data_IF_429809147604
#
_entry.id   IF_429809147604
#
_cell.length_a   1.000
_cell.length_b   1.000
_cell.length_c   1.000
_cell.angle_alpha   90.00
_cell.angle_beta   90.00
_cell.angle_gamma   90.00
#
_symmetry.space_group_name_H-M   'P 1'
#
loop_
_entity.id
_entity.type
_entity.pdbx_description
1 polymer ?
#
# COMPACT_ATOMS: atom_id res chain seq x y z
N UNK A 1 -20.78 -11.20 -13.94
CA UNK A 1 -19.35 -11.15 -13.47
C UNK A 1 -18.92 -12.38 -13.64
N UNK A 2 -17.28 -12.53 -14.36
CA UNK A 2 -16.59 -13.50 -14.71
C UNK A 2 -15.72 -13.79 -13.39
N UNK A 3 -15.69 -14.69 -12.65
CA UNK A 3 -14.52 -14.67 -11.75
C UNK A 3 -13.12 -14.59 -12.21
N UNK A 4 -12.96 -13.44 -11.09
CA UNK A 4 -11.21 -13.02 -11.48
C UNK A 4 -10.04 -14.63 -10.78
N UNK A 5 -9.64 -14.94 -11.77
CA UNK A 5 -9.11 -16.24 -11.66
C UNK A 5 -8.04 -15.89 -10.02
N UNK A 6 -7.97 -16.61 -9.04
CA UNK A 6 -7.47 -16.43 -8.22
C UNK A 6 -5.85 -16.12 -7.93
N UNK A 7 -5.33 -15.20 -6.84
CA UNK A 7 -4.26 -14.81 -7.04
C UNK A 7 -3.47 -14.74 -5.53
N UNK A 8 -2.18 -15.79 -5.93
CA UNK A 8 -1.89 -15.92 -3.89
C UNK A 8 -0.43 -15.05 -4.15
N UNK A 9 -0.33 -13.83 -3.10
CA UNK A 9 0.62 -12.74 -2.87
C UNK A 9 1.79 -13.74 -2.42
N UNK A 10 3.03 -13.54 -2.87
CA UNK A 10 4.10 -13.98 -2.11
C UNK A 10 5.02 -13.32 -1.82
N UNK A 11 4.67 -13.21 -0.26
CA UNK A 11 5.65 -12.43 0.81
C UNK A 11 7.25 -11.82 -0.25
N UNK A 12 7.44 -10.56 0.26
CA UNK A 12 8.87 -9.77 -0.23
C UNK A 12 9.38 -10.83 0.22
N UNK A 13 10.17 -11.37 -0.85
CA UNK A 13 11.39 -12.62 -1.00
C UNK A 13 12.50 -12.50 0.70
N UNK A 14 12.52 -13.35 1.49
CA UNK A 14 13.08 -13.17 3.22
C UNK A 14 14.78 -12.76 2.35
N UNK A 15 15.16 -11.55 2.25
CA UNK A 15 16.35 -11.78 2.06
C UNK A 15 16.82 -10.32 3.51
N UNK A 16 16.59 -10.78 4.77
CA UNK A 16 17.06 -9.34 5.61
C UNK A 16 15.89 -9.67 7.23
N UNK A 17 16.08 -9.00 8.16
CA UNK A 17 15.72 -9.06 9.44
C UNK A 17 13.70 -9.12 9.45
N UNK A 18 13.02 -10.09 9.96
CA UNK A 18 11.41 -9.80 10.15
C UNK A 18 10.84 -10.92 11.57
N UNK A 19 10.29 -10.47 11.95
CA UNK A 19 9.58 -10.71 13.31
C UNK A 19 9.36 -12.47 12.95
N UNK A 20 9.41 -13.05 14.26
CA UNK A 20 8.72 -14.57 14.21
C UNK A 20 8.16 -14.78 15.08
N UNK A 21 6.78 -14.79 15.15
CA UNK A 21 5.76 -14.24 16.03
C UNK A 21 5.84 -13.07 16.93
N UNK A 22 5.80 -13.22 17.82
CA UNK A 22 6.06 -11.83 18.56
C UNK A 22 7.60 -11.67 19.01
N UNK A 23 8.02 -12.53 18.54
CA UNK A 23 9.86 -12.03 18.51
C UNK A 23 10.03 -11.10 17.96
N UNK A 24 10.65 -9.66 17.93
CA UNK A 24 11.00 -8.64 16.84
C UNK A 24 12.53 -8.87 16.83
N UNK A 25 12.70 -8.77 15.06
CA UNK A 25 14.33 -8.85 15.23
C UNK A 25 15.46 -7.63 15.54
N UNK A 26 16.67 -8.16 15.82
CA UNK A 26 17.81 -7.37 16.47
C UNK A 26 17.98 -6.26 15.48
N UNK A 27 18.38 -4.67 15.46
CA UNK A 27 18.86 -4.12 14.26
C UNK A 27 20.09 -3.53 14.81
N UNK A 28 20.84 -4.45 15.61
CA UNK A 28 22.15 -3.85 16.39
C UNK A 28 23.25 -3.85 15.22
N UNK A 29 22.92 -4.69 14.00
CA UNK A 29 24.43 -4.80 13.16
C UNK A 29 24.04 -3.41 11.92
N UNK A 30 22.99 -3.14 11.41
CA UNK A 30 22.32 -2.06 10.47
C UNK A 30 23.15 -0.72 11.68
N UNK A 31 22.58 -0.62 12.79
CA UNK A 31 23.10 0.31 13.35
C UNK A 31 24.31 0.29 13.65
N UNK A 32 25.46 -0.95 14.13
CA UNK A 32 26.55 -0.32 14.22
C UNK A 32 27.40 0.38 13.03
N UNK A 33 26.66 -0.35 11.76
CA UNK A 33 27.40 0.58 10.57
C UNK A 33 27.26 1.68 10.04
N UNK A 34 25.86 2.12 10.37
CA UNK A 34 25.28 3.61 10.65
C UNK A 34 26.37 4.26 11.84
N UNK A 35 26.33 3.65 12.86
CA UNK A 35 27.48 4.78 13.91
C UNK A 35 28.35 4.72 13.44
N UNK A 36 29.56 3.82 12.86
CA UNK A 36 31.07 4.14 12.15
C UNK A 36 30.60 4.90 10.93
N UNK A 37 29.86 4.98 10.07
CA UNK A 37 29.42 5.72 8.80
C UNK A 37 29.06 7.04 9.50
N UNK A 38 28.35 7.55 10.24
CA UNK A 38 27.86 8.84 10.41
C UNK A 38 28.60 9.23 11.40
N UNK A 39 29.67 8.68 12.36
CA UNK A 39 30.74 9.34 13.06
C UNK A 39 31.81 9.66 12.24
N UNK A 40 32.29 8.67 11.39
CA UNK A 40 33.48 8.75 10.45
C UNK A 40 33.05 10.02 9.40
N UNK A 41 32.03 10.77 8.73
CA UNK A 41 31.77 11.51 7.81
C UNK A 41 31.50 12.56 8.30
N UNK A 42 31.51 12.56 9.93
CA UNK A 42 30.80 14.06 10.79
C UNK A 42 29.35 14.68 10.68
N UNK A 43 28.67 13.74 9.74
CA UNK A 43 27.62 14.36 9.09
C UNK A 43 26.86 13.53 9.20
N UNK A 44 25.18 13.58 9.02
CA UNK A 44 24.17 12.88 9.29
C UNK A 44 23.94 12.19 7.54
N UNK A 45 23.02 11.16 7.50
CA UNK A 45 21.99 10.79 6.46
C UNK A 45 20.46 11.09 6.77
N UNK A 46 19.94 10.92 5.75
CA UNK A 46 18.48 11.71 6.07
C UNK A 46 17.81 10.01 6.28
N UNK A 47 18.12 9.32 5.63
CA UNK A 47 17.79 7.73 5.49
C UNK A 47 18.78 7.10 5.31
N UNK A 48 18.50 5.68 5.96
CA UNK A 48 19.22 4.29 5.50
C UNK A 48 18.45 3.53 4.91
N UNK A 49 18.34 2.96 3.70
CA UNK A 49 17.61 2.17 3.05
C UNK A 49 17.56 0.84 3.68
N UNK A 50 18.42 0.40 4.69
CA UNK A 50 18.14 -1.10 4.90
C UNK A 50 17.69 -0.89 6.15
N UNK A 51 17.69 -0.26 7.17
CA UNK A 51 17.12 0.31 8.28
C UNK A 51 15.64 0.40 7.74
N UNK A 52 15.55 1.11 7.32
CA UNK A 52 14.17 1.38 6.74
C UNK A 52 13.09 -0.17 6.40
N UNK A 53 13.93 -0.80 5.77
CA UNK A 53 13.27 -1.89 4.90
C UNK A 53 12.94 -2.50 5.94
N UNK A 54 14.25 -3.02 6.64
CA UNK A 54 13.84 -3.58 8.01
C UNK A 54 12.86 -3.32 8.86
N UNK A 55 12.54 -2.49 9.38
CA UNK A 55 11.81 -1.61 10.10
C UNK A 55 10.18 -1.78 9.27
N UNK A 56 10.21 -1.27 7.88
CA UNK A 56 9.04 -1.68 7.20
C UNK A 56 8.38 -3.26 6.92
N UNK A 57 9.36 -3.74 6.63
CA UNK A 57 8.93 -5.49 7.08
C UNK A 57 8.52 -5.97 8.47
N UNK A 58 9.39 -5.70 9.15
CA UNK A 58 8.71 -5.95 10.47
C UNK A 58 7.63 -5.51 11.06
N UNK A 59 7.01 -4.18 10.89
CA UNK A 59 5.78 -3.73 11.15
C UNK A 59 4.73 -4.80 10.53
N UNK A 60 4.86 -4.41 8.64
CA UNK A 60 4.02 -5.49 8.01
C UNK A 60 3.96 -6.97 8.25
N UNK A 61 4.77 -7.56 8.97
CA UNK A 61 4.82 -8.93 9.96
C UNK A 61 3.60 -8.35 10.59
N UNK A 62 3.36 -7.43 11.23
CA UNK A 62 2.33 -7.39 12.00
C UNK A 62 1.25 -7.09 11.48
N UNK A 63 1.25 -6.43 10.54
CA UNK A 63 -0.29 -6.35 10.01
C UNK A 63 -0.82 -7.38 9.11
N UNK A 64 -0.11 -8.33 8.50
CA UNK A 64 -0.57 -9.46 8.06
C UNK A 64 -0.85 -10.11 8.92
N UNK A 65 -0.06 -10.28 10.20
CA UNK A 65 -0.55 -11.27 11.76
C UNK A 65 -2.31 -11.16 11.42
N UNK A 66 -2.18 -9.55 12.20
CA UNK A 66 -3.62 -9.06 12.28
C UNK A 66 -4.33 -8.73 11.35
N UNK A 67 -4.38 -9.06 10.12
CA UNK A 67 -5.38 -9.13 8.87
C UNK A 67 -5.56 -9.98 8.72
N UNK A 68 -4.89 -11.31 8.86
CA UNK A 68 -5.26 -12.63 8.92
C UNK A 68 -4.10 -13.72 8.23
N UNK A 69 -3.84 -15.01 8.32
CA UNK A 69 -3.24 -16.12 7.82
C UNK A 69 -3.57 -15.97 6.19
N UNK A 70 -5.24 -15.81 5.88
CA UNK A 70 -5.54 -16.36 4.59
C UNK A 70 -5.36 -15.01 3.58
N UNK A 71 -4.47 -14.90 3.80
CA UNK A 71 -3.66 -13.49 2.77
C UNK A 71 -3.77 -14.36 1.79
N UNK A 72 -3.22 -15.15 1.21
CA UNK A 72 -2.88 -16.06 0.17
C UNK A 72 -4.61 -16.35 -0.63
N UNK A 73 -5.45 -16.47 -0.17
CA UNK A 73 -7.38 -16.37 -0.76
C UNK A 73 -8.01 -15.55 -0.68
N UNK A 74 -7.79 -14.00 -0.07
CA UNK A 74 -8.42 -12.78 -0.27
C UNK A 74 -9.07 -13.07 -1.72
N UNK A 75 -10.26 -12.93 -1.84
CA UNK A 75 -11.50 -12.97 -2.86
C UNK A 75 -11.52 -11.21 -3.15
N UNK A 76 -10.96 -11.74 -4.91
CA UNK A 76 -10.50 -10.18 -5.28
C UNK A 76 -11.79 -9.22 -5.72
N UNK A 77 -13.02 -9.95 -5.20
CA UNK A 77 -14.23 -8.74 -5.51
C UNK A 77 -14.03 -8.32 -4.36
N UNK A 78 -13.47 -8.34 -3.34
CA UNK A 78 -13.90 -7.77 -1.76
C UNK A 78 -12.69 -6.55 -1.93
N UNK A 79 -13.48 -5.32 -0.96
CA UNK A 79 -12.64 -4.37 -0.08
C UNK A 79 -10.96 -4.44 0.23
N UNK A 80 -11.26 -5.76 0.40
CA UNK A 80 -9.70 -6.01 1.38
C UNK A 80 -8.35 -5.70 0.80
N UNK A 81 -8.03 -5.75 -0.52
CA UNK A 81 -6.83 -5.62 -1.27
C UNK A 81 -6.64 -3.94 -1.16
N UNK A 82 -8.05 -3.26 -1.36
CA UNK A 82 -7.50 -1.72 -1.09
C UNK A 82 -6.91 -1.21 0.19
N UNK A 83 -7.69 -2.05 1.18
CA UNK A 83 -7.32 -1.63 2.70
C UNK A 83 -6.61 -1.87 3.12
N UNK A 84 -5.63 -2.94 2.48
CA UNK A 84 -4.28 -3.70 2.92
C UNK A 84 -3.35 -2.82 1.63
N UNK A 85 -3.59 -2.44 0.90
CA UNK A 85 -2.80 -1.39 0.33
C UNK A 85 -2.81 -0.24 1.21
N UNK A 86 -3.92 0.52 1.44
CA UNK A 86 -3.21 1.62 1.92
C UNK A 86 -2.68 1.48 3.74
N UNK A 87 -2.82 0.34 4.16
CA UNK A 87 -2.28 -0.12 5.36
C UNK A 87 -0.83 -0.61 4.87
N UNK A 88 -0.26 -1.18 4.30
CA UNK A 88 1.04 -1.23 3.59
C UNK A 88 1.75 0.07 2.98
N UNK A 89 1.14 0.96 2.42
CA UNK A 89 1.50 2.34 2.08
C UNK A 89 1.61 2.98 3.75
N UNK A 90 0.80 2.83 4.69
CA UNK A 90 0.99 3.79 5.89
C UNK A 90 2.47 3.02 6.92
N UNK A 91 2.50 1.74 6.72
CA UNK A 91 3.39 1.50 7.53
C UNK A 91 4.97 1.50 6.77
N UNK A 92 5.06 1.66 5.33
CA UNK A 92 6.12 2.31 4.91
C UNK A 92 6.42 3.99 4.43
N UNK A 93 5.52 4.69 5.01
CA UNK A 93 5.39 6.12 5.51
C UNK A 93 5.90 6.57 6.57
N UNK A 94 5.12 5.67 7.57
CA UNK A 94 5.75 5.72 8.95
C UNK A 94 7.43 5.09 9.09
N UNK A 95 7.74 4.01 9.04
CA UNK A 95 8.92 3.89 8.84
C UNK A 95 9.93 4.64 8.34
N UNK A 96 9.31 5.06 7.22
CA UNK A 96 10.50 6.50 6.37
C UNK A 96 10.67 7.79 7.27
N UNK A 97 8.82 7.74 8.34
CA UNK A 97 9.57 8.79 9.36
C UNK A 97 10.43 8.72 10.29
N UNK A 98 10.40 7.46 11.07
CA UNK A 98 10.83 6.75 11.93
C UNK A 98 12.47 6.95 11.69
N UNK A 99 12.66 6.23 10.92
CA UNK A 99 14.10 6.17 9.93
C UNK A 99 14.52 7.93 10.14
N UNK A 100 13.85 8.87 9.49
CA UNK A 100 14.43 9.73 9.62
C UNK A 100 14.81 10.13 10.91
N UNK A 101 13.75 10.30 11.68
CA UNK A 101 14.16 11.06 13.01
C UNK A 101 15.24 9.85 13.91
N UNK A 102 14.89 8.39 13.92
CA UNK A 102 16.43 8.40 14.15
C UNK A 102 17.47 8.41 13.84
N UNK A 103 17.74 8.41 12.58
CA UNK A 103 18.88 8.93 11.84
C UNK A 103 18.99 10.72 12.86
N UNK A 104 18.39 11.34 12.38
CA UNK A 104 18.57 12.75 13.01
C UNK A 104 18.97 12.30 14.73
N UNK A 105 18.16 11.98 15.42
CA UNK A 105 18.49 11.55 16.62
C UNK A 105 20.00 11.11 17.12
N UNK A 106 20.31 10.11 15.80
CA UNK A 106 21.70 9.64 16.14
C UNK A 106 22.88 10.61 15.83
N UNK A 107 22.88 11.55 15.03
CA UNK A 107 23.60 12.67 14.14
C UNK A 107 23.57 13.52 15.50
N UNK A 108 22.62 14.08 16.02
CA UNK A 108 22.42 15.27 17.11
C UNK A 108 23.27 14.75 18.45
N UNK A 109 23.41 13.33 18.98
CA UNK A 109 23.87 12.74 19.26
C UNK A 109 25.72 12.46 19.63
N UNK A 110 26.44 13.01 18.26
CA UNK A 110 27.62 13.11 17.51
C UNK A 110 28.35 14.18 18.83
N UNK A 111 27.06 15.10 19.06
CA UNK A 111 28.00 16.34 19.69
C UNK A 111 27.42 16.07 21.53
N UNK A 112 28.36 16.30 22.39
CA UNK A 112 27.44 16.55 24.01
C UNK A 112 27.36 18.29 23.96
N UNK A 113 26.87 18.10 25.58
CA UNK A 113 25.76 19.10 25.68
C UNK A 113 26.10 20.57 25.49
N UNK A 114 27.67 21.04 25.81
CA UNK A 114 28.38 21.62 25.22
C UNK A 114 28.87 22.27 23.76
N UNK A 115 28.27 20.64 23.36
CA UNK A 115 28.12 20.90 21.71
C UNK A 115 29.49 20.94 20.98
N UNK A 116 30.54 20.24 21.89
CA UNK A 116 31.63 19.23 21.14
C UNK A 116 31.25 18.24 20.75
N UNK A 117 32.62 17.52 19.66
CA UNK A 117 32.17 16.28 18.83
C UNK A 117 32.63 15.12 20.66
N UNK A 118 32.06 14.43 20.75
CA UNK A 118 32.55 13.34 21.36
C UNK A 118 33.19 12.25 21.01
N UNK A 119 34.01 11.59 21.92
CA UNK A 119 34.70 10.75 21.15
C UNK A 119 34.11 9.26 20.57
N UNK A 120 34.83 8.50 20.09
CA UNK A 120 33.97 7.50 19.68
C UNK A 120 33.65 6.65 20.48
N UNK A 121 33.79 6.10 21.40
CA UNK A 121 33.43 5.07 22.13
C UNK A 121 32.20 5.99 23.19
N UNK A 122 32.02 7.37 23.34
CA UNK A 122 30.98 7.90 23.98
C UNK A 122 30.02 8.10 23.04
N UNK A 123 30.12 8.05 22.00
CA UNK A 123 29.04 8.82 21.08
C UNK A 123 28.31 6.81 20.31
N UNK A 124 29.06 5.91 20.51
CA UNK A 124 28.47 4.37 20.78
C UNK A 124 27.73 4.35 21.57
N UNK A 125 28.09 4.45 23.21
CA UNK A 125 27.02 4.49 24.03
C UNK A 125 25.82 5.26 23.70
N UNK A 126 25.98 6.35 23.54
CA UNK A 126 24.00 6.95 23.01
C UNK A 126 23.87 6.13 22.03
N UNK A 127 24.22 6.31 21.17
CA UNK A 127 23.78 5.36 20.11
C UNK A 127 23.39 3.63 20.61
N UNK A 128 23.81 3.34 21.12
CA UNK A 128 23.19 2.24 21.99
C UNK A 128 21.72 2.09 22.74
N UNK A 129 21.76 3.62 23.52
CA UNK A 129 20.78 3.67 24.65
C UNK A 129 19.26 4.10 23.16
N UNK A 130 19.86 4.95 22.35
CA UNK A 130 19.13 5.19 21.01
C UNK A 130 18.41 3.84 20.69
N UNK A 131 19.24 2.98 20.14
CA UNK A 131 18.44 1.74 19.35
C UNK A 131 17.60 1.14 20.35
N UNK A 132 17.75 0.73 22.02
CA UNK A 132 17.28 0.27 22.90
C UNK A 132 15.67 0.74 22.90
N UNK A 133 15.46 2.31 22.43
CA UNK A 133 14.54 3.19 22.31
C UNK A 133 13.49 2.73 21.09
N UNK A 134 14.34 3.19 19.98
CA UNK A 134 13.45 3.07 18.69
C UNK A 134 13.54 1.68 18.39
N UNK A 135 14.10 0.78 18.58
CA UNK A 135 14.09 -0.42 17.75
C UNK A 135 13.96 -1.52 18.70
N UNK A 136 13.81 -1.57 20.09
CA UNK A 136 13.16 -2.64 21.03
C UNK A 136 12.27 -1.86 21.63
N UNK A 137 12.16 -0.93 22.75
CA UNK A 137 10.68 -0.55 23.03
C UNK A 137 9.95 -0.20 22.47
N UNK A 138 10.06 0.92 21.30
CA UNK A 138 8.90 1.15 20.66
C UNK A 138 8.42 0.73 19.29
N UNK A 139 9.22 -0.18 18.97
CA UNK A 139 9.26 -1.09 17.84
C UNK A 139 8.51 -1.98 18.62
N UNK A 140 8.63 -2.50 19.71
CA UNK A 140 7.51 -3.60 19.98
C UNK A 140 6.02 -3.01 20.16
N UNK A 141 6.05 -2.15 20.90
CA UNK A 141 4.34 -0.93 20.76
C UNK A 141 4.06 -0.89 19.32
N UNK A 142 5.04 -0.47 18.31
CA UNK A 142 4.39 -0.58 17.02
C UNK A 142 4.06 -1.92 16.40
N UNK A 143 4.85 -2.59 16.63
CA UNK A 143 4.51 -4.07 16.15
C UNK A 143 2.78 -4.19 16.09
N UNK A 144 2.74 -4.37 17.86
CA UNK A 144 1.60 -4.55 18.19
C UNK A 144 0.38 -4.06 17.80
N UNK A 145 1.05 -2.69 17.38
CA UNK A 145 -0.27 -1.48 17.12
C UNK A 145 -0.58 -2.07 15.67
N UNK A 146 0.25 -2.50 14.60
CA UNK A 146 -0.10 -3.17 13.57
C UNK A 146 -0.64 -4.30 13.44
N UNK A 147 -0.82 -4.92 14.47
CA UNK A 147 -1.42 -6.39 14.91
C UNK A 147 -2.99 -5.76 15.09
N UNK A 148 -3.30 -5.00 16.53
CA UNK A 148 -4.17 -4.39 16.45
C UNK A 148 -5.30 -3.93 15.59
N UNK A 149 -4.81 -3.19 14.92
CA UNK A 149 -5.04 -1.96 14.38
C UNK A 149 -5.19 -2.83 12.60
N UNK A 150 -4.87 -3.39 12.30
CA UNK A 150 -5.10 -4.66 10.47
C UNK A 150 -5.99 -5.50 11.41
N UNK A 151 -6.24 -6.27 12.29
CA UNK A 151 -7.41 -7.16 12.98
C UNK A 151 -8.78 -6.21 12.99
N UNK A 152 -8.91 -4.90 13.35
CA UNK A 152 -10.09 -4.52 13.06
C UNK A 152 -10.15 -3.77 12.06
N UNK A 153 -9.30 -3.70 11.29
CA UNK A 153 -9.75 -2.82 9.94
C UNK A 153 -10.07 -4.42 8.93
N UNK A 154 -9.82 -5.46 8.80
CA UNK A 154 -10.27 -6.83 8.30
C UNK A 154 -12.03 -6.74 8.65
N UNK A 155 -12.07 -6.46 9.94
CA UNK A 155 -13.56 -6.89 11.20
C UNK A 155 -14.10 -5.47 9.98
N UNK A 156 -13.72 -4.38 10.12
CA UNK A 156 -14.82 -3.34 9.96
C UNK A 156 -15.05 -3.69 8.32
N UNK A 157 -14.19 -4.08 7.24
CA UNK A 157 -14.74 -4.74 5.85
C UNK A 157 -15.40 -5.97 6.16
N UNK A 158 -15.85 -6.87 6.99
CA UNK A 158 -16.65 -8.19 7.13
C UNK A 158 -17.68 -7.18 7.76
N UNK A 159 -17.90 -6.20 8.70
CA UNK A 159 -18.99 -5.44 9.19
C UNK A 159 -19.55 -4.16 8.05
N UNK A 160 -19.18 -4.08 6.63
CA UNK A 160 -19.63 -3.12 5.95
C UNK A 160 -20.06 -4.22 4.82
N UNK A 161 -20.13 -5.50 5.07
CA UNK A 161 -20.41 -6.38 3.79
C UNK A 161 -21.61 -7.50 4.33
N UNK A 162 -21.65 -7.28 5.92
CA UNK A 162 -22.92 -7.87 6.20
C UNK A 162 -23.95 -6.68 7.03
N UNK A 163 -23.68 -5.56 6.79
CA UNK A 163 -24.08 -4.23 7.04
C UNK A 163 -25.99 -3.88 7.04
N UNK A 164 -26.47 -4.73 6.04
CA UNK A 164 -27.76 -5.15 6.24
C UNK A 164 -28.83 -5.95 6.37
N UNK A 165 -27.69 -6.91 6.72
CA UNK A 165 -28.37 -7.92 7.98
C UNK A 165 -27.73 -7.71 9.78
N UNK A 166 -26.91 -7.11 9.75
CA UNK A 166 -26.46 -6.61 11.25
C UNK A 166 -25.77 -5.70 11.02
N UNK A 167 -26.99 -4.16 11.31
CA UNK A 167 -27.06 -2.88 10.95
C UNK A 167 -26.01 -2.05 12.43
N UNK A 168 -25.81 -2.88 13.41
CA UNK A 168 -25.45 -2.49 14.87
C UNK A 168 -23.96 -2.99 14.95
N UNK A 169 -23.05 -2.19 15.70
CA UNK A 169 -21.67 -2.95 16.29
C UNK A 169 -22.23 -2.11 17.86
N UNK A 170 -21.34 -3.08 18.61
CA UNK A 170 -21.09 -3.03 20.28
C UNK A 170 -19.81 -2.58 20.59
N UNK A 171 -19.43 -1.68 21.28
CA UNK A 171 -18.18 -1.53 21.26
C UNK A 171 -17.85 -2.34 22.70
N UNK A 172 -16.93 -3.57 22.62
CA UNK A 172 -16.83 -4.24 23.55
C UNK A 172 -15.00 -4.02 24.65
N UNK A 173 -14.53 -4.32 25.20
CA UNK A 173 -13.32 -4.04 26.30
C UNK A 173 -12.91 -5.14 26.75
N UNK A 174 -11.82 -5.30 27.18
CA UNK A 174 -10.92 -6.82 27.70
C UNK A 174 -11.90 -7.28 28.99
N UNK A 175 -12.63 -5.91 29.63
CA UNK A 175 -12.98 -6.31 31.05
C UNK A 175 -12.60 -6.42 32.06
N UNK A 176 -10.99 -6.69 31.78
CA UNK A 176 -9.73 -6.44 33.20
C UNK A 176 -9.60 -5.16 33.59
N UNK A 177 -8.81 -4.79 34.77
CA UNK A 177 -7.97 -4.16 35.42
C UNK A 177 -7.35 -3.24 34.50
N UNK A 178 -6.91 -3.79 34.07
CA UNK A 178 -5.66 -3.03 32.65
C UNK A 178 -6.32 -2.15 31.75
N UNK A 179 -7.59 -2.42 31.82
CA UNK A 179 -8.46 -1.43 30.54
C UNK A 179 -8.70 0.14 31.42
N UNK A 180 -8.38 1.48 30.03
CA UNK A 180 -8.05 2.56 31.10
C UNK A 180 -9.87 2.70 31.41
N UNK A 181 -10.04 3.67 32.01
CA UNK A 181 -11.08 4.21 32.18
C UNK A 181 -11.74 5.35 31.27
N UNK A 182 -11.04 5.84 30.48
CA UNK A 182 -11.85 6.49 29.34
C UNK A 182 -12.59 5.17 28.05
N UNK A 183 -11.88 4.18 28.00
CA UNK A 183 -12.37 2.78 27.63
C UNK A 183 -13.12 2.08 27.93
N UNK A 184 -13.86 2.31 29.37
CA UNK A 184 -14.65 1.44 29.80
C UNK A 184 -15.90 2.08 30.13
N UNK A 185 -15.77 3.53 29.82
CA UNK A 185 -17.03 4.40 29.17
C UNK A 185 -17.95 3.88 28.37
N UNK A 186 -16.91 3.89 27.20
CA UNK A 186 -16.94 3.19 26.30
C UNK A 186 -18.27 1.57 25.71
N UNK A 187 -17.54 0.84 26.67
CA UNK A 187 -17.92 -0.43 26.93
C UNK A 187 -19.68 -0.82 27.11
N UNK A 188 -20.05 -1.45 26.25
CA UNK A 188 -21.53 -2.01 25.61
C UNK A 188 -22.03 -0.62 25.14
N UNK A 189 -21.39 0.36 24.68
CA UNK A 189 -22.01 1.59 23.20
C UNK A 189 -21.97 0.95 22.43
N UNK A 190 -23.58 0.71 22.24
CA UNK A 190 -23.69 0.18 20.79
C UNK A 190 -24.97 1.60 19.46
N UNK A 191 -24.08 1.04 18.56
CA UNK A 191 -24.02 2.43 17.45
C UNK A 191 -24.44 1.45 16.10
N UNK A 192 -25.07 2.31 14.98
CA UNK A 192 -25.41 1.93 14.12
C UNK A 192 -23.73 1.83 13.30
N UNK A 193 -23.33 0.91 12.14
CA UNK A 193 -22.29 0.66 11.58
C UNK A 193 -22.29 2.65 11.10
N UNK A 194 -23.13 2.83 10.39
CA UNK A 194 -22.83 4.28 9.72
C UNK A 194 -22.53 5.63 10.91
N UNK A 195 -22.60 5.22 11.86
CA UNK A 195 -23.00 6.65 13.02
C UNK A 195 -21.80 7.00 13.10
N UNK A 196 -21.50 8.69 13.07
CA UNK A 196 -20.18 9.14 13.29
C UNK A 196 -19.41 8.91 14.60
N UNK A 197 -20.00 8.29 15.85
CA UNK A 197 -19.50 8.21 16.25
C UNK A 197 -18.07 6.66 16.23
N UNK A 198 -18.11 6.04 15.34
CA UNK A 198 -17.13 4.64 15.29
C UNK A 198 -16.00 5.86 13.64
N UNK A 199 -16.13 6.67 13.39
CA UNK A 199 -15.13 7.55 13.01
C UNK A 199 -13.61 8.07 14.17
N UNK A 200 -14.22 8.25 15.13
CA UNK A 200 -13.64 8.18 16.31
C UNK A 200 -13.44 7.83 17.40
N UNK A 201 -14.19 6.66 17.76
CA UNK A 201 -14.29 5.76 18.70
C UNK A 201 -13.98 4.15 18.31
N UNK A 202 -13.82 3.69 16.96
CA UNK A 202 -13.59 2.70 16.62
C UNK A 202 -11.98 2.46 16.71
N UNK A 203 -12.05 1.07 17.72
CA UNK A 203 -10.81 0.38 18.27
C UNK A 203 -9.47 0.71 17.01
N UNK A 204 -8.12 0.38 17.37
CA UNK A 204 -7.57 0.54 18.61
C UNK A 204 -8.04 2.23 19.36
N UNK A 205 -8.10 2.37 20.60
CA UNK A 205 -8.25 3.31 21.25
C UNK A 205 -7.16 4.53 21.82
N UNK A 206 -6.10 3.66 21.48
CA UNK A 206 -4.61 3.97 22.38
C UNK A 206 -3.73 3.05 22.35
N UNK A 207 -2.26 3.10 22.40
CA UNK A 207 -1.38 2.00 22.64
C UNK A 207 -1.63 0.78 23.74
N UNK A 208 -1.19 -0.23 22.75
CA UNK A 208 -1.99 -1.64 23.70
C UNK A 208 -3.53 -1.96 24.05
N UNK A 209 -4.43 -0.85 23.30
CA UNK A 209 -5.91 -1.34 23.63
C UNK A 209 -6.21 -2.60 23.02
N UNK A 210 -6.66 -3.51 23.81
CA UNK A 210 -7.60 -4.77 23.79
C UNK A 210 -8.95 -4.61 23.41
N UNK A 211 -9.71 -3.17 23.16
CA UNK A 211 -10.96 -2.70 23.05
C UNK A 211 -11.35 -3.55 21.30
N UNK A 212 -12.68 -4.26 21.06
CA UNK A 212 -12.82 -4.29 19.97
C UNK A 212 -14.41 -3.71 20.04
N UNK A 213 -14.91 -3.69 18.50
CA UNK A 213 -16.26 -3.74 17.86
C UNK A 213 -16.76 -5.01 17.62
N UNK A 214 -18.44 -5.63 18.01
CA UNK A 214 -18.59 -6.54 17.36
C UNK A 214 -20.18 -6.61 16.90
N UNK A 215 -20.48 -7.06 15.99
CA UNK A 215 -21.87 -6.91 15.42
C UNK A 215 -22.52 -7.67 16.54
N UNK A 216 -24.12 -6.98 16.19
CA UNK A 216 -25.13 -6.81 17.03
C UNK A 216 -26.52 -7.51 16.45
N UNK A 217 -27.24 -8.40 16.61
CA UNK A 217 -28.64 -8.58 15.71
C UNK A 217 -29.77 -7.48 15.93
N UNK A 218 -30.23 -7.30 14.82
CA UNK A 218 -30.99 -5.97 14.88
C UNK A 218 -32.45 -6.36 15.90
N UNK A 219 -33.06 -8.00 16.52
CA UNK A 219 -34.10 -7.77 16.32
C UNK A 219 -33.81 -7.72 18.57
N UNK A 220 -32.92 -7.72 19.21
CA UNK A 220 -33.30 -7.20 20.31
C UNK A 220 -32.13 -6.09 20.74
N UNK A 221 -31.66 -5.25 19.71
CA UNK A 221 -30.50 -4.10 19.76
C UNK A 221 -31.48 -2.51 19.91
N UNK A 222 -31.24 -2.64 21.35
CA UNK A 222 -31.11 -0.87 21.97
C UNK A 222 -30.38 -0.34 21.20
N UNK A 223 -30.18 0.99 20.60
CA UNK A 223 -29.29 1.63 20.23
C UNK A 223 -28.68 2.75 21.56
N UNK A 224 -27.41 3.07 21.90
CA UNK A 224 -26.97 3.88 23.36
C UNK A 224 -27.61 4.97 22.65
N UNK A 225 -28.38 5.94 23.71
CA UNK A 225 -28.97 7.13 23.21
C UNK A 225 -27.12 8.39 22.89
N UNK A 226 -27.09 8.89 22.37
CA UNK A 226 -26.07 10.08 22.61
C UNK A 226 -25.83 10.92 23.99
N UNK A 227 -27.26 10.77 24.57
CA UNK A 227 -27.23 11.60 25.90
C UNK A 227 -26.64 10.47 27.02
N UNK A 228 -26.70 9.27 26.72
CA UNK A 228 -26.44 8.13 27.66
C UNK A 228 -25.02 8.00 27.94
N UNK A 229 -24.13 8.62 27.77
CA UNK A 229 -22.44 8.74 28.20
C UNK A 229 -22.05 9.77 27.73
N UNK A 230 -20.98 10.03 29.02
CA UNK A 230 -20.39 10.99 28.37
C UNK A 230 -18.81 10.63 27.56
N UNK A 231 -18.84 11.79 26.67
CA UNK A 231 -17.98 10.95 25.72
C UNK A 231 -16.33 11.19 25.88
N UNK A 232 -15.51 10.21 26.46
CA UNK A 232 -14.25 10.42 26.85
C UNK A 232 -13.38 11.15 25.73
N UNK A 233 -12.08 11.97 26.07
CA UNK A 233 -11.28 12.54 25.44
C UNK A 233 -9.81 11.38 25.06
N UNK A 234 -10.28 10.85 24.06
CA UNK A 234 -9.15 10.08 23.21
C UNK A 234 -7.95 10.83 22.97
N UNK A 235 -6.62 10.69 23.12
CA UNK A 235 -5.62 11.48 22.13
C UNK A 235 -5.71 11.55 20.44
N UNK A 236 -5.46 12.33 20.13
CA UNK A 236 -5.59 12.38 18.45
C UNK A 236 -5.25 11.36 17.61
N UNK A 237 -4.36 11.06 17.79
CA UNK A 237 -3.63 10.05 17.64
C UNK A 237 -4.47 8.62 17.29
N UNK A 238 -5.14 8.12 17.76
CA UNK A 238 -6.47 7.20 17.83
C UNK A 238 -7.57 7.48 17.24
N UNK A 239 -7.90 9.07 17.41
CA UNK A 239 -9.37 9.20 16.42
C UNK A 239 -9.38 9.10 14.61
N UNK A 240 -9.38 8.18 14.75
CA UNK A 240 -9.13 7.31 13.31
C UNK A 240 -9.61 5.99 13.37
N UNK A 241 -10.83 5.89 12.71
CA UNK A 241 -11.29 4.59 12.15
C UNK A 241 -10.17 4.17 11.10
N UNK A 242 -9.51 3.34 11.27
CA UNK A 242 -8.32 2.55 10.56
C UNK A 242 -9.20 1.68 9.49
N UNK A 243 -10.43 1.26 9.58
CA UNK A 243 -10.77 0.06 8.67
C UNK A 243 -11.63 1.19 7.71
N UNK A 244 -11.78 2.47 8.02
CA UNK A 244 -12.57 3.41 6.72
C UNK A 244 -11.24 3.91 6.22
N UNK A 245 -10.20 4.30 6.67
CA UNK A 245 -8.73 4.93 6.11
C UNK A 245 -7.55 4.43 5.76
N UNK A 246 -7.32 2.93 6.03
CA UNK A 246 -6.17 1.98 6.42
C UNK A 246 -5.19 3.26 6.89
N UNK A 247 -5.32 3.84 7.50
CA UNK A 247 -4.08 4.41 8.63
C UNK A 247 -4.22 3.76 9.41
N UNK A 248 -2.88 3.23 10.17
CA UNK A 248 -2.22 2.79 11.16
C UNK A 248 -1.87 3.50 12.08
N UNK A 249 -0.85 4.90 11.24
CA UNK A 249 -0.14 5.42 12.21
C UNK A 249 -0.40 7.11 11.42
N UNK A 250 -1.45 7.72 11.86
CA UNK A 250 -1.57 8.95 11.36
C UNK A 250 -0.73 10.02 11.05
N UNK A 251 -0.99 10.65 9.95
CA UNK A 251 0.08 11.86 9.89
C UNK A 251 0.01 12.76 11.06
N UNK A 252 -0.71 13.14 12.20
CA UNK A 252 -0.53 13.96 13.56
C UNK A 252 0.76 13.08 14.33
N UNK A 253 1.26 11.56 13.94
CA UNK A 253 2.12 11.32 14.87
C UNK A 253 3.66 11.72 14.98
N UNK A 254 4.46 11.95 16.13
CA UNK A 254 5.48 12.69 16.58
C UNK A 254 5.92 12.00 15.33
N UNK A 255 6.71 11.25 14.98
CA UNK A 255 7.66 11.03 13.60
C UNK A 255 7.54 11.55 12.54
N UNK A 256 6.37 12.14 12.23
CA UNK A 256 5.97 12.95 10.87
C UNK A 256 6.20 14.75 10.64
N UNK A 257 6.86 15.19 12.55
CA UNK A 257 6.88 15.77 12.59
C UNK A 257 8.30 16.60 12.34
N UNK A 258 8.72 17.89 11.82
CA UNK A 258 9.78 18.70 11.84
C UNK A 258 10.41 18.47 10.38
N UNK A 259 9.69 16.70 9.54
CA UNK A 259 10.36 16.19 8.45
C UNK A 259 10.43 17.65 7.37
N UNK A 260 11.44 17.59 6.19
CA UNK A 260 11.43 18.72 5.21
C UNK A 260 10.54 17.94 4.21
N UNK A 261 9.60 18.68 3.48
CA UNK A 261 8.85 18.15 2.19
C UNK A 261 9.32 17.47 1.21
N UNK A 262 8.66 16.02 1.26
CA UNK A 262 9.32 15.41 0.27
C UNK A 262 10.25 14.06 0.59
N UNK A 263 11.12 14.68 2.05
CA UNK A 263 12.38 13.08 2.33
C UNK A 263 11.21 11.44 2.44
N UNK A 264 9.95 11.68 2.81
CA UNK A 264 9.23 10.70 2.58
C UNK A 264 8.83 9.95 1.73
N UNK A 265 8.91 10.63 0.94
CA UNK A 265 8.78 9.98 -0.61
C UNK A 265 10.12 9.84 -1.17
N UNK A 266 11.22 10.60 -1.27
CA UNK A 266 12.25 9.94 -1.62
C UNK A 266 12.59 8.76 -1.20
N UNK A 267 12.36 8.98 0.27
CA UNK A 267 13.13 7.58 1.06
C UNK A 267 12.51 6.05 0.56
N UNK A 268 11.21 6.50 0.43
CA UNK A 268 10.77 5.23 -0.28
C UNK A 268 10.84 4.88 -2.07
N UNK A 269 10.90 6.40 -2.49
CA UNK A 269 11.34 5.56 -3.71
C UNK A 269 12.62 5.45 -3.91
N UNK A 270 13.74 5.59 -3.56
CA UNK A 270 14.86 5.31 -3.51
C UNK A 270 15.50 3.77 -2.81
N UNK A 271 14.14 3.13 -2.20
CA UNK A 271 14.42 1.82 -1.89
C UNK A 271 15.00 1.06 -2.88
N UNK A 272 15.60 0.09 -2.60
CA UNK A 272 16.62 -1.00 -3.50
C UNK A 272 15.07 -1.64 -3.83
N UNK A 273 14.68 -2.38 -5.40
CA UNK A 273 13.80 -2.64 -5.71
C UNK A 273 13.88 -3.74 -4.84
N UNK A 274 14.52 -5.27 -4.34
CA UNK A 274 14.22 -6.03 -3.30
C UNK A 274 13.25 -5.19 -1.93
N UNK A 275 13.66 -4.44 -2.00
CA UNK A 275 12.73 -3.38 -0.68
C UNK A 275 11.36 -2.90 -1.65
N UNK A 276 11.23 -2.75 -2.05
CA UNK A 276 10.34 -1.72 -2.69
C UNK A 276 8.96 -2.31 -3.69
N UNK A 277 8.54 -3.62 -3.41
CA UNK A 277 7.48 -4.33 -4.68
C UNK A 277 7.14 -5.17 -3.58
N UNK A 278 5.53 -5.58 -3.55
CA UNK A 278 4.84 -6.22 -2.87
C UNK A 278 4.36 -7.48 -4.23
N UNK A 279 4.99 -9.03 -4.22
CA UNK A 279 4.87 -9.70 -5.32
C UNK A 279 3.84 -10.17 -4.73
N UNK A 280 3.17 -10.90 -6.60
CA UNK A 280 2.21 -11.93 -6.47
C UNK A 280 1.83 -12.18 -7.64
N UNK A 281 1.12 -13.39 -7.84
CA UNK A 281 1.26 -14.38 -9.41
C UNK A 281 -0.02 -14.22 -9.41
N UNK A 282 -0.59 -13.80 -10.83
CA UNK A 282 -1.59 -14.36 -11.71
C UNK A 282 -1.84 -15.95 -12.05
N UNK A 283 -3.13 -16.03 -11.70
CA UNK A 283 -3.36 -17.21 -12.76
C UNK A 283 -4.11 -17.24 -13.67
N UNK A 284 -3.24 -17.86 -15.01
CA UNK A 284 -4.04 -17.01 -16.22
C UNK A 284 -3.80 -18.50 -16.98
N UNK A 285 -4.75 -19.74 -17.30
CA UNK A 285 -4.42 -20.60 -17.84
C UNK A 285 -3.64 -21.59 -17.69
N UNK A 286 -3.53 -22.03 -16.36
CA UNK A 286 -2.64 -23.21 -15.78
C UNK A 286 -1.23 -22.45 -15.26
N UNK A 287 -0.83 -21.42 -15.64
CA UNK A 287 0.57 -20.55 -15.55
C UNK A 287 0.42 -19.68 -14.18
N UNK A 288 1.08 -19.37 -13.75
CA UNK A 288 1.55 -18.33 -12.53
C UNK A 288 2.28 -17.10 -13.22
N UNK A 289 1.83 -16.16 -13.50
CA UNK A 289 2.33 -14.65 -14.18
C UNK A 289 2.88 -14.05 -12.59
N UNK A 290 4.30 -14.21 -12.35
CA UNK A 290 4.55 -13.27 -11.47
C UNK A 290 4.07 -11.30 -11.86
N UNK A 291 3.61 -11.08 -10.67
CA UNK A 291 3.52 -9.45 -10.71
C UNK A 291 3.92 -8.97 -9.54
N UNK A 292 4.82 -7.87 -9.76
CA UNK A 292 5.61 -7.18 -8.82
C UNK A 292 5.03 -5.59 -8.97
N UNK A 293 4.27 -5.40 -7.57
CA UNK A 293 3.85 -4.25 -7.42
C UNK A 293 4.22 -3.19 -6.73
N UNK A 294 4.68 -1.76 -6.85
CA UNK A 294 5.47 -1.71 -6.60
C UNK A 294 4.70 -0.83 -5.14
N UNK A 295 5.55 -0.52 -3.84
CA UNK A 295 4.86 -0.21 -2.99
C UNK A 295 3.94 1.66 -2.91
N UNK A 296 4.38 2.10 -3.67
CA UNK A 296 3.78 3.47 -3.91
C UNK A 296 2.83 3.58 -5.30
N UNK A 297 2.83 2.23 -5.76
CA UNK A 297 1.37 2.02 -6.71
C UNK A 297 -0.29 2.68 -6.33
N UNK A 298 -0.53 3.24 -7.25
CA UNK A 298 -2.33 4.25 -7.03
C UNK A 298 -2.81 3.16 -6.61
N UNK A 299 -3.39 3.23 -5.26
CA UNK A 299 -4.59 2.86 -4.39
C UNK A 299 -6.43 2.89 -5.21
N UNK A 300 -6.17 3.62 -5.91
CA UNK A 300 -7.59 3.88 -6.60
C UNK A 300 -7.28 3.03 -7.78
N UNK A 301 -6.45 2.79 -8.60
CA UNK A 301 -6.33 2.27 -9.79
C UNK A 301 -5.94 0.77 -9.84
N UNK A 302 -5.08 0.48 -8.54
CA UNK A 302 -4.91 -1.14 -8.36
C UNK A 302 -5.39 -2.13 -8.29
N UNK A 303 -6.81 -2.09 -8.50
CA UNK A 303 -8.11 -3.13 -8.25
C UNK A 303 -8.69 -2.95 -10.12
N UNK A 304 -8.44 -2.11 -11.09
CA UNK A 304 -8.90 -2.21 -11.82
C UNK A 304 -7.36 -2.52 -12.46
N UNK A 305 -6.11 -2.23 -12.09
CA UNK A 305 -4.91 -2.51 -12.84
C UNK A 305 -4.95 -4.40 -13.26
N UNK A 306 -4.99 -4.65 -11.82
CA UNK A 306 -5.05 -6.02 -11.58
C UNK A 306 -6.22 -7.25 -12.74
N UNK A 307 -7.00 -6.29 -12.29
CA UNK A 307 -8.03 -7.06 -13.34
C UNK A 307 -8.17 -7.11 -15.13
N UNK A 308 -7.54 -5.56 -15.20
CA UNK A 308 -6.93 -5.60 -16.96
C UNK A 308 -5.76 -6.54 -16.97
N UNK A 309 -5.26 -6.49 -16.09
CA UNK A 309 -3.60 -7.60 -16.27
C UNK A 309 -4.13 -9.30 -16.21
N UNK A 310 -4.91 -9.38 -15.66
CA UNK A 310 -5.66 -10.92 -14.96
C UNK A 310 -6.51 -11.18 -16.65
N UNK A 311 -6.94 -10.59 -16.84
CA UNK A 311 -7.53 -10.92 -18.36
C UNK A 311 -6.45 -10.64 -19.52
N UNK A 312 -5.60 -9.97 -19.63
CA UNK A 312 -4.79 -9.75 -20.47
C UNK A 312 -3.79 -11.14 -20.48
N UNK A 313 -3.07 -11.55 -18.86
CA UNK A 313 -2.61 -12.41 -18.65
C UNK A 313 -3.14 -14.19 -19.64
N UNK A 314 -4.47 -13.75 -19.02
CA UNK A 314 -5.14 -15.24 -19.98
C UNK A 314 -5.07 -15.16 -21.37
N UNK A 315 -4.86 -13.80 -22.59
CA UNK A 315 -5.20 -13.84 -23.56
C UNK A 315 -3.82 -13.89 -24.40
N UNK A 316 -2.95 -13.46 -23.69
CA UNK A 316 -1.62 -13.36 -23.98
C UNK A 316 -0.82 -14.59 -23.46
N UNK A 317 -0.77 -15.42 -23.96
CA UNK A 317 0.03 -16.79 -23.21
C UNK A 317 1.87 -16.86 -23.31
N UNK A 318 2.17 -15.82 -23.87
CA UNK A 318 3.30 -15.53 -23.74
C UNK A 318 3.98 -13.97 -22.84
N UNK A 319 2.77 -13.19 -22.27
CA UNK A 319 3.49 -12.60 -20.69
C UNK A 319 3.54 -13.46 -19.90
N UNK A 320 4.87 -13.40 -19.24
CA UNK A 320 5.78 -14.03 -18.29
C UNK A 320 5.84 -13.30 -17.17
N UNK A 321 5.61 -12.30 -17.33
CA UNK A 321 6.02 -10.81 -16.16
C UNK A 321 4.71 -9.62 -16.24
N UNK A 322 4.56 -8.94 -14.89
CA UNK A 322 4.22 -7.88 -14.53
C UNK A 322 4.75 -6.95 -13.61
N UNK A 323 5.28 -5.56 -13.71
CA UNK A 323 5.41 -4.23 -12.89
C UNK A 323 4.10 -3.57 -12.69
N UNK A 324 3.45 -3.44 -11.55
CA UNK A 324 2.87 -2.13 -11.36
C UNK A 324 3.73 -1.00 -10.69
N UNK A 325 3.41 -0.30 -11.54
CA UNK A 325 4.55 0.90 -11.41
C UNK A 325 4.28 2.35 -10.56
N UNK A 326 4.87 2.82 -9.51
CA UNK A 326 4.63 3.54 -8.95
C UNK A 326 4.03 5.25 -9.39
N UNK A 327 3.30 5.61 -8.46
CA UNK A 327 3.15 6.92 -9.48
C UNK A 327 4.01 7.90 -8.41
N UNK A 328 4.53 8.35 -9.44
CA UNK A 328 5.90 9.55 -8.97
C UNK A 328 5.06 11.06 -9.21
N UNK A 329 5.20 11.99 -7.71
CA UNK A 329 4.91 12.90 -8.08
C UNK A 329 6.20 14.10 -9.25
N UNK A 330 5.37 14.58 -9.59
CA UNK A 330 6.44 15.72 -10.77
C UNK A 330 7.89 15.99 -10.32
N UNK A 331 7.96 16.50 -9.41
CA UNK A 331 8.74 17.01 -8.68
C UNK A 331 10.15 15.82 -8.44
N UNK A 332 9.72 15.30 -8.16
CA UNK A 332 10.68 13.57 -8.20
C UNK A 332 10.70 12.41 -9.49
N UNK A 333 10.28 13.28 -10.57
CA UNK A 333 10.21 12.79 -11.99
C UNK A 333 11.83 11.89 -12.34
N UNK A 334 12.82 12.51 -11.91
CA UNK A 334 13.88 11.74 -12.44
C UNK A 334 14.25 10.22 -11.71
N UNK A 335 13.61 9.82 -10.74
CA UNK A 335 13.40 8.73 -10.14
C UNK A 335 12.44 7.92 -11.02
N UNK A 336 11.81 8.24 -11.76
CA UNK A 336 11.21 7.36 -13.19
C UNK A 336 12.05 6.40 -13.36
N UNK A 337 13.20 6.87 -14.13
CA UNK A 337 14.30 6.26 -14.46
C UNK A 337 14.28 4.45 -14.12
N UNK A 338 14.35 4.70 -12.70
CA UNK A 338 14.43 3.17 -12.35
C UNK A 338 13.74 2.37 -12.40
N UNK A 339 12.69 2.43 -12.50
CA UNK A 339 11.56 1.82 -13.04
C UNK A 339 10.65 1.41 -14.14
N UNK A 340 11.42 2.30 -15.43
CA UNK A 340 11.13 1.63 -16.71
C UNK A 340 12.32 1.20 -17.64
N UNK A 341 11.55 0.79 -18.48
CA UNK A 341 13.08 -0.08 -19.70
C UNK A 341 14.20 0.64 -20.33
N UNK A 342 15.51 0.61 -19.83
CA UNK A 342 16.63 1.18 -20.25
C UNK A 342 16.38 1.69 -21.87
N UNK A 343 16.34 3.01 -21.76
CA UNK A 343 16.63 3.75 -23.14
C UNK A 343 15.04 3.92 -23.21
N UNK A 344 14.06 4.01 -22.61
CA UNK A 344 12.39 4.33 -22.97
C UNK A 344 12.84 5.57 -22.67
N UNK A 345 11.66 6.18 -23.68
CA UNK A 345 11.40 7.80 -23.64
C UNK A 345 10.05 8.13 -22.91
N UNK A 346 10.04 8.87 -22.29
CA UNK A 346 8.88 9.43 -21.58
C UNK A 346 7.82 10.44 -22.35
N UNK A 347 6.79 9.84 -22.77
CA UNK A 347 6.04 10.68 -23.58
C UNK A 347 5.66 12.31 -22.80
N UNK A 348 5.36 11.93 -21.50
CA UNK A 348 5.07 13.47 -20.59
C UNK A 348 5.75 12.65 -19.13
N UNK A 349 6.29 13.85 -19.18
CA UNK A 349 7.57 13.79 -17.90
C UNK A 349 6.34 13.63 -16.39
N UNK A 350 5.45 14.03 -16.80
CA UNK A 350 4.51 14.65 -15.33
C UNK A 350 3.71 13.19 -15.07
N UNK A 351 3.74 12.14 -16.22
CA UNK A 351 2.49 11.36 -15.96
C UNK A 351 3.19 9.69 -15.48
N UNK A 352 3.06 9.15 -15.31
CA UNK A 352 3.55 7.79 -14.99
C UNK A 352 2.39 6.73 -15.76
N UNK A 353 3.04 6.13 -16.18
CA UNK A 353 2.29 4.26 -16.85
C UNK A 353 1.94 3.87 -15.80
N UNK A 354 1.04 2.83 -15.83
CA UNK A 354 0.53 1.84 -14.91
C UNK A 354 1.41 0.42 -14.74
N UNK A 355 1.94 -0.26 -15.59
CA UNK A 355 2.80 -1.19 -15.87
C UNK A 355 4.20 -1.09 -16.98
N UNK A 356 4.86 -2.08 -16.28
CA UNK A 356 5.72 -2.79 -17.47
C UNK A 356 5.34 -3.88 -17.43
N UNK A 357 4.79 -4.84 -18.93
CA UNK A 357 4.74 -6.20 -19.18
C UNK A 357 6.19 -6.62 -19.73
N UNK A 358 6.04 -8.15 -19.59
CA UNK A 358 7.87 -8.62 -20.09
C UNK A 358 6.99 -9.66 -20.96
N UNK A 359 6.82 -9.70 -22.52
CA UNK A 359 6.47 -10.96 -23.39
C UNK A 359 8.47 -11.25 -23.89
N UNK A 360 8.00 -12.52 -23.36
CA UNK A 360 9.70 -12.89 -23.08
C UNK A 360 10.81 -12.30 -23.43
N UNK A 361 11.39 -11.57 -24.37
CA UNK A 361 12.44 -10.13 -24.62
C UNK A 361 12.11 -8.95 -24.50
N UNK A 362 10.89 -9.04 -25.04
CA UNK A 362 10.27 -7.85 -25.02
C UNK A 362 9.75 -7.15 -23.96
N UNK A 363 9.71 -5.97 -23.39
CA UNK A 363 9.14 -5.18 -22.11
C UNK A 363 8.51 -3.69 -23.22
N UNK A 364 7.20 -4.11 -22.20
CA UNK A 364 6.00 -3.27 -23.07
C UNK A 364 5.79 -2.23 -21.89
N UNK A 365 6.13 -0.58 -21.61
CA UNK A 365 5.46 0.24 -20.99
C UNK A 365 3.99 0.51 -21.45
N UNK A 366 3.05 0.23 -20.55
CA UNK A 366 1.52 0.00 -20.33
C UNK A 366 0.79 1.03 -19.87
N UNK A 367 -0.36 1.32 -20.20
CA UNK A 367 -1.25 2.16 -19.48
C UNK A 367 -2.57 1.35 -19.67
N UNK A 368 -3.14 1.01 -18.40
CA UNK A 368 -4.41 0.21 -18.30
C UNK A 368 -5.60 1.27 -18.25
N UNK A 369 -6.71 0.88 -18.85
CA UNK A 369 -7.78 1.85 -18.47
C UNK A 369 -9.23 0.53 -18.90
N UNK A 370 -10.05 1.25 -17.31
CA UNK A 370 -11.47 0.44 -17.69
C UNK A 370 -12.41 1.71 -18.08
N UNK A 371 -13.42 0.91 -19.21
CA UNK A 371 -14.32 1.97 -19.77
C UNK A 371 -16.04 1.27 -19.38
N UNK A 372 -16.32 2.34 -19.12
CA UNK A 372 -17.94 2.13 -19.11
C UNK A 372 -18.93 1.89 -20.21
N UNK A 373 -19.39 0.43 -20.65
CA UNK A 373 -20.43 0.19 -21.84
C UNK A 373 -18.81 -0.23 -22.64
N UNK A 374 -19.41 0.33 -24.25
CA UNK A 374 -19.72 -0.69 -25.04
C UNK A 374 -17.82 -0.21 -26.07
N UNK A 375 -17.34 0.50 -25.25
CA UNK A 375 -16.11 1.17 -25.71
C UNK A 375 -16.43 2.58 -27.44
N UNK A 376 -17.62 2.96 -27.39
CA UNK A 376 -17.89 3.64 -28.47
C UNK A 376 -17.28 5.17 -28.30
N UNK A 377 -16.73 5.53 -27.29
CA UNK A 377 -15.78 6.29 -26.85
C UNK A 377 -14.47 6.42 -26.00
N UNK A 378 -14.15 5.28 -26.92
CA UNK A 378 -12.77 5.12 -26.67
C UNK A 378 -11.19 5.65 -27.02
N UNK A 379 -11.71 6.96 -27.86
CA UNK A 379 -10.87 7.50 -28.88
C UNK A 379 -9.83 8.44 -27.37
N UNK A 380 -10.30 9.12 -26.73
CA UNK A 380 -10.07 10.00 -25.40
C UNK A 380 -9.49 9.29 -24.60
N UNK A 381 -10.02 7.84 -24.45
CA UNK A 381 -8.95 7.15 -23.45
C UNK A 381 -7.75 6.60 -23.99
N UNK A 382 -7.64 6.25 -25.66
CA UNK A 382 -6.23 6.45 -26.33
C UNK A 382 -5.42 7.05 -26.07
N UNK A 383 -5.94 8.60 -26.57
CA UNK A 383 -5.34 9.66 -26.23
C UNK A 383 -4.78 10.18 -25.27
N UNK A 384 -4.97 9.50 -23.70
CA UNK A 384 -4.70 10.07 -22.56
C UNK A 384 -3.53 8.93 -22.19
N UNK A 385 -3.85 7.69 -22.60
CA UNK A 385 -2.43 6.69 -22.29
C UNK A 385 -1.54 6.90 -23.57
N UNK A 386 -1.55 7.76 -24.39
CA UNK A 386 -0.45 7.78 -25.59
C UNK A 386 0.54 9.08 -24.53
N UNK A 387 -0.50 9.76 -23.62
CA UNK A 387 0.75 10.81 -23.37
C UNK A 387 1.88 9.83 -21.99
N UNK A 388 0.88 8.09 -21.37
CA UNK A 388 1.86 7.48 -20.59
C UNK A 388 2.56 6.63 -20.84
N UNK A 389 2.32 6.13 -21.85
CA UNK A 389 2.99 4.85 -22.39
C UNK A 389 2.57 4.38 -23.82
N UNK A 390 3.54 3.52 -24.66
CA UNK A 390 3.72 3.22 -25.82
C UNK A 390 2.14 2.14 -25.72
N UNK A 391 1.86 1.54 -25.04
CA UNK A 391 0.87 0.59 -25.32
C UNK A 391 -0.87 0.88 -24.27
N UNK A 392 -1.61 0.88 -25.10
CA UNK A 392 -3.04 1.22 -24.30
C UNK A 392 -3.87 -0.15 -23.85
N UNK A 393 -4.25 -0.92 -22.80
CA UNK A 393 -4.44 -2.29 -22.59
C UNK A 393 -5.74 -1.21 -21.88
N UNK A 394 -6.98 -1.83 -22.41
CA UNK A 394 -8.26 -1.48 -22.64
C UNK A 394 -9.61 -2.47 -22.24
N UNK A 395 -9.64 -2.30 -21.03
CA UNK A 395 -11.07 -3.16 -20.25
C UNK A 395 -12.61 -2.38 -20.57
N UNK A 396 -13.51 -3.16 -21.39
CA UNK A 396 -15.16 -2.68 -21.53
C UNK A 396 -15.91 -3.48 -20.32
N UNK A 397 -16.45 -2.59 -19.60
CA UNK A 397 -17.63 -3.60 -18.91
C UNK A 397 -18.84 -3.17 -19.47
N UNK A 398 -19.33 -3.19 -20.90
CA UNK A 398 -20.37 -3.92 -21.69
C UNK A 398 -19.83 -4.94 -22.34
N UNK A 399 -21.08 -5.89 -22.66
CA UNK A 399 -21.02 -6.96 -24.18
C UNK A 399 -20.87 -5.66 -25.47
N UNK A 400 -19.85 -6.25 -26.37
CA UNK A 400 -20.41 -5.79 -27.62
C UNK A 400 -21.28 -7.01 -28.11
N UNK A 401 -22.38 -6.78 -28.50
CA UNK A 401 -23.04 -7.57 -29.84
C UNK A 401 -23.02 -7.80 -31.37
N UNK A 402 -22.72 -5.77 -31.92
CA UNK A 402 -22.04 -5.44 -32.67
C UNK A 402 -21.40 -4.20 -32.90
N UNK A 403 -20.63 -4.11 -33.64
CA UNK A 403 -19.87 -2.77 -33.57
C UNK A 403 -18.38 -2.83 -34.09
N UNK A 404 -17.94 -4.05 -33.38
CA UNK A 404 -16.22 -3.82 -33.48
C UNK A 404 -15.34 -3.47 -34.15
N UNK A 405 -15.70 -3.43 -35.43
CA UNK A 405 -15.07 -2.91 -36.34
C UNK A 405 -15.03 -1.23 -36.35
N UNK A 406 -15.84 -0.96 -35.81
CA UNK A 406 -15.79 0.89 -35.58
C UNK A 406 -14.62 1.15 -34.24
N UNK A 407 -14.74 -0.02 -33.24
CA UNK A 407 -13.76 0.45 -32.19
C UNK A 407 -12.13 0.14 -32.63
N UNK A 408 -11.95 -0.89 -34.03
CA UNK A 408 -11.16 -0.77 -34.89
C UNK A 408 -10.08 0.00 -35.39
N UNK A 409 -11.24 0.57 -36.19
CA UNK A 409 -11.29 1.62 -36.92
C UNK A 409 -10.58 2.87 -36.10
N UNK A 410 -11.47 3.15 -35.08
CA UNK A 410 -11.30 4.56 -33.93
C UNK A 410 -9.41 3.91 -33.44
N UNK A 411 -9.15 2.51 -33.24
CA UNK A 411 -7.93 2.33 -32.37
C UNK A 411 -6.62 2.42 -34.02
N UNK A 412 -7.02 2.07 -35.26
CA UNK A 412 -5.89 2.60 -36.22
C UNK A 412 -5.60 3.93 -36.37
N UNK A 413 -6.71 4.34 -36.39
CA UNK A 413 -6.39 5.74 -36.54
C UNK A 413 -5.76 6.82 -35.91
N UNK A 414 -5.74 6.05 -34.30
CA UNK A 414 -5.31 6.61 -32.99
C UNK A 414 -3.73 6.10 -33.08
N UNK A 415 -3.93 5.15 -33.36
CA UNK A 415 -2.12 4.47 -33.51
C UNK A 415 -1.68 5.31 -34.56
N UNK A 416 -2.21 5.80 -35.68
CA UNK A 416 -1.82 7.17 -36.63
C UNK A 416 -1.31 8.38 -36.07
N UNK A 417 -2.18 8.91 -35.46
CA UNK A 417 -2.38 10.11 -34.95
C UNK A 417 -1.28 10.12 -33.70
N UNK A 418 -1.31 9.23 -32.87
CA UNK A 418 -0.63 9.17 -31.43
C UNK A 418 0.85 8.81 -31.18
N UNK A 419 1.94 8.30 -30.67
CA UNK A 419 2.76 8.01 -29.76
C UNK A 419 2.50 6.52 -29.70
N UNK A 420 1.06 5.85 -29.33
CA UNK A 420 1.30 4.79 -29.21
C UNK A 420 1.80 3.60 -30.31
N UNK A 421 2.03 2.49 -29.82
CA UNK A 421 2.88 1.32 -30.47
C UNK A 421 1.76 0.43 -30.90
N UNK A 422 0.95 0.22 -29.62
CA UNK A 422 -0.21 -0.62 -29.69
C UNK A 422 -1.25 -0.23 -29.37
N UNK A 423 -2.56 -0.97 -29.05
CA UNK A 423 -3.40 -1.00 -28.05
C UNK A 423 -4.60 -2.36 -28.46
N UNK A 424 -4.31 -3.11 -27.03
CA UNK A 424 -5.52 -4.39 -26.76
C UNK A 424 -6.68 -3.72 -26.30
N UNK A 425 -8.12 -4.21 -26.25
CA UNK A 425 -9.40 -4.14 -26.21
C UNK A 425 -9.88 -5.78 -25.69
N UNK A 426 -10.55 -5.39 -24.02
CA UNK A 426 -10.90 -6.59 -23.46
C UNK A 426 -12.05 -6.39 -23.54
N UNK A 427 -12.93 -7.39 -23.72
CA UNK A 427 -14.62 -7.48 -23.30
C UNK A 427 -14.76 -7.44 -21.88
N UNK A 428 -16.31 -7.62 -21.21
CA UNK A 428 -16.53 -7.75 -20.19
C UNK A 428 -16.34 -9.00 -19.69
N UNK A 429 -16.59 -9.92 -20.17
CA UNK A 429 -15.63 -11.46 -20.20
C UNK A 429 -14.57 -11.99 -20.20
N UNK A 430 -13.43 -11.24 -20.39
CA UNK A 430 -11.87 -11.24 -20.50
C UNK A 430 -11.63 -11.82 -21.75
N UNK A 431 -12.64 -11.74 -22.89
CA UNK A 431 -12.82 -12.46 -24.62
C UNK A 431 -11.52 -10.71 -24.62
N UNK A 432 -10.66 -11.58 -25.74
CA UNK A 432 -9.93 -10.69 -26.72
C UNK A 432 -11.34 -9.64 -27.64
N UNK A 433 -11.12 -8.55 -27.16
CA UNK A 433 -12.17 -8.04 -28.59
C UNK A 433 -11.56 -7.63 -30.12
N UNK A 434 -10.42 -6.90 -29.63
CA UNK A 434 -9.62 -6.29 -30.82
C UNK A 434 -8.11 -6.29 -30.06
N UNK A 435 -7.26 -6.16 -31.11
CA UNK A 435 -5.92 -5.85 -31.10
C UNK A 435 -5.17 -5.20 -32.40
N UNK A 436 -4.71 -4.27 -32.25
CA UNK A 436 -3.82 -3.82 -33.38
C UNK A 436 -2.33 -2.68 -33.23
N UNK A 437 -1.51 -3.12 -33.98
CA UNK A 437 -0.46 -2.28 -33.55
C UNK A 437 0.10 -1.67 -34.99
N UNK A 438 0.83 -0.80 -34.18
CA UNK A 438 1.49 0.70 -35.71
C UNK A 438 1.83 -0.32 -36.23
N UNK A 439 1.83 -0.18 -37.52
CA UNK A 439 2.35 -0.84 -38.87
C UNK A 439 3.69 0.16 -38.82
N UNK A 440 4.50 -0.46 -38.46
CA UNK A 440 6.37 -0.13 -38.67
C UNK A 440 6.60 -0.96 -39.76
N UNK A 441 6.79 -0.29 -40.87
CA UNK A 441 7.53 -0.90 -42.07
C UNK A 441 8.51 -0.82 -41.43
N UNK A 442 9.31 -2.31 -40.68
CA UNK A 442 10.64 -2.71 -40.56
C UNK A 442 10.67 -2.97 -38.92
N UNK A 443 10.54 -3.56 -38.13
CA UNK A 443 11.44 -3.88 -36.83
C UNK A 443 11.59 -5.43 -37.03
#
# INVERSE_FOLDING_TARGET
MHEIPPVTFLYPPVTGAVAQGHELPDFADEIAGLCASIYNRKKGVNHDPDLLSSTARTLLAGVYEGYGSDFVSVDWDTPDIETLTRLTQNVFSFSAAKNYQQLRTITEAMRDEEGALRSFPDFKEQVAVINQKFNVTWLQTEYDTCIATATQSARWQEFKAQKDMFPFLRYQTAGDDSVRDEHRILNGVTKRIDDPFWRTYYPPNGWNCRCEAIQVPDDDTQESPANTYTLPVIDPLFRTNCGETGLIFPKGHPYYSDIPGGEIRKAIAYLPPENGYLDFHIQAGGRNVPVHQHVMHGVEELRGNIEVLADLAAIKTDLTEASLLPDIHTKDSMLKDKFYPDGWEFHDKNKNADAVLVFGKKQWVADFKRLEGNGKHIAPHLEKAARQADYAIIKLSGTQAEGVEGVRKTIIRKLETTSLKGAIVINSDGSLLCEEYKNTIGD
#
